data_IF_984750038334
#
_entry.id   IF_984750038334
#
_cell.length_a   1.000
_cell.length_b   1.000
_cell.length_c   1.000
_cell.angle_alpha   90.00
_cell.angle_beta   90.00
_cell.angle_gamma   90.00
#
_symmetry.space_group_name_H-M   'P 1'
#
loop_
_entity.id
_entity.type
_entity.pdbx_description
1 polymer ?
#
# COMPACT_ATOMS: atom_id res chain seq x y z
N UNK A 1 -44.32 12.76 30.58
CA UNK A 1 -42.93 12.35 29.89
C UNK A 1 -43.18 13.03 28.38
N UNK A 2 -43.97 12.97 28.02
CA UNK A 2 -43.98 12.91 26.18
C UNK A 2 -43.85 14.88 25.96
N UNK A 3 -44.88 15.74 27.05
CA UNK A 3 -44.47 17.17 26.58
C UNK A 3 -43.07 17.72 26.70
N UNK A 4 -42.32 16.96 27.88
CA UNK A 4 -40.80 17.78 27.62
C UNK A 4 -39.98 17.55 26.59
N UNK A 5 -39.73 16.34 25.92
CA UNK A 5 -39.20 16.16 25.10
C UNK A 5 -39.55 16.99 23.86
N UNK A 6 -40.58 17.65 23.22
CA UNK A 6 -40.94 18.16 22.58
C UNK A 6 -40.75 19.81 22.43
N UNK A 7 -40.94 20.33 24.21
CA UNK A 7 -40.30 21.66 24.34
C UNK A 7 -38.85 21.64 24.00
N UNK A 8 -37.97 20.42 24.50
CA UNK A 8 -36.53 20.48 24.34
C UNK A 8 -36.41 20.70 23.19
N UNK A 9 -36.88 19.97 21.90
CA UNK A 9 -36.69 20.40 20.68
C UNK A 9 -36.96 21.72 19.79
N UNK A 10 -37.96 22.04 20.02
CA UNK A 10 -38.07 23.46 20.07
C UNK A 10 -37.42 24.25 20.50
N UNK A 11 -36.65 24.11 21.68
CA UNK A 11 -35.30 24.65 22.36
C UNK A 11 -34.20 24.40 21.77
N UNK A 12 -33.68 23.44 20.91
CA UNK A 12 -32.64 23.23 20.22
C UNK A 12 -32.67 23.79 18.98
N UNK A 13 -34.00 23.99 18.36
CA UNK A 13 -34.38 24.40 17.05
C UNK A 13 -34.54 25.74 16.94
N UNK A 14 -34.66 26.77 18.24
CA UNK A 14 -34.29 28.24 18.11
C UNK A 14 -33.32 28.45 18.19
N UNK A 15 -31.73 27.69 18.96
CA UNK A 15 -30.93 28.52 19.16
C UNK A 15 -29.56 27.55 18.31
N UNK A 16 -30.21 27.39 17.14
CA UNK A 16 -29.45 26.56 16.17
C UNK A 16 -27.86 26.82 16.20
N UNK A 17 -27.17 28.04 16.15
CA UNK A 17 -26.23 28.17 16.18
C UNK A 17 -25.49 27.35 17.20
N UNK A 18 -25.80 28.43 18.75
CA UNK A 18 -25.34 27.68 19.36
C UNK A 18 -25.41 26.51 19.99
N UNK A 19 -26.59 25.61 19.24
CA UNK A 19 -26.47 23.87 19.55
C UNK A 19 -25.56 23.43 18.24
N UNK A 20 -25.52 24.16 16.78
CA UNK A 20 -24.78 23.74 16.52
C UNK A 20 -22.77 23.56 16.41
N UNK A 21 -22.65 24.86 17.00
CA UNK A 21 -21.28 24.27 17.80
C UNK A 21 -20.91 23.61 18.77
N UNK A 22 -21.62 23.95 19.98
CA UNK A 22 -21.87 22.56 20.91
C UNK A 22 -21.50 20.96 20.29
N UNK A 23 -22.76 20.87 19.30
CA UNK A 23 -22.66 19.37 19.08
C UNK A 23 -21.28 19.16 18.05
N UNK A 24 -21.62 19.93 17.39
CA UNK A 24 -20.34 19.67 16.34
C UNK A 24 -19.09 19.73 16.97
N UNK A 25 -18.52 20.88 17.59
CA UNK A 25 -17.17 19.98 18.91
C UNK A 25 -17.41 18.79 19.93
N UNK A 26 -18.29 18.45 20.16
CA UNK A 26 -18.86 17.07 20.94
C UNK A 26 -18.36 16.27 19.75
N UNK A 27 -19.33 16.29 18.63
CA UNK A 27 -19.39 15.05 17.45
C UNK A 27 -17.52 15.02 17.17
N UNK A 28 -16.88 15.89 16.59
CA UNK A 28 -15.21 15.81 16.36
C UNK A 28 -14.79 14.97 17.79
N UNK A 29 -14.87 15.42 18.73
CA UNK A 29 -14.12 15.00 20.07
C UNK A 29 -14.42 13.93 20.44
N UNK A 30 -15.84 13.08 20.28
CA UNK A 30 -16.48 11.82 20.18
C UNK A 30 -15.51 10.68 19.01
N UNK A 31 -15.79 11.24 17.69
CA UNK A 31 -14.82 10.85 16.61
C UNK A 31 -13.52 10.74 16.46
N UNK A 32 -12.91 11.34 17.12
CA UNK A 32 -11.40 11.17 17.38
C UNK A 32 -10.93 10.37 19.01
N UNK A 33 -11.86 9.89 19.94
CA UNK A 33 -11.94 9.48 20.74
C UNK A 33 -11.81 7.82 20.45
N UNK A 34 -13.55 7.54 19.65
CA UNK A 34 -13.53 6.08 18.85
C UNK A 34 -12.34 6.26 18.37
N UNK A 35 -11.95 7.05 16.82
CA UNK A 35 -10.70 6.39 16.13
C UNK A 35 -9.49 5.69 16.64
N UNK A 36 -8.74 6.64 17.88
CA UNK A 36 -8.42 6.15 18.48
C UNK A 36 -8.70 5.02 19.82
N UNK A 37 -10.11 4.41 20.27
CA UNK A 37 -9.80 3.64 20.94
C UNK A 37 -10.10 1.95 20.04
N UNK A 38 -10.40 2.31 18.71
CA UNK A 38 -10.57 1.22 17.54
C UNK A 38 -8.98 0.93 17.36
N UNK A 39 -7.89 1.92 17.05
CA UNK A 39 -6.17 1.93 16.90
C UNK A 39 -5.95 1.07 18.30
N UNK A 40 -6.39 1.55 19.18
CA UNK A 40 -5.55 1.01 20.39
C UNK A 40 -6.28 -0.63 20.20
N UNK A 41 -7.31 -1.03 20.48
CA UNK A 41 -7.99 -1.81 20.02
C UNK A 41 -7.53 -3.05 19.14
N UNK A 42 -7.11 -2.42 18.02
CA UNK A 42 -6.60 -3.40 16.59
C UNK A 42 -5.22 -3.40 17.03
N UNK A 43 -4.21 -2.79 17.67
CA UNK A 43 -3.02 -3.04 18.05
C UNK A 43 -3.19 -4.18 19.43
N UNK A 44 -4.35 -3.91 20.26
CA UNK A 44 -4.39 -5.09 20.91
C UNK A 44 -5.02 -6.58 20.36
N UNK A 45 -5.44 -6.72 19.49
CA UNK A 45 -5.96 -7.71 18.53
C UNK A 45 -5.15 -8.23 18.22
N UNK A 46 -3.88 -7.48 17.87
CA UNK A 46 -2.64 -7.73 16.98
C UNK A 46 -2.01 -9.25 17.64
N UNK A 47 -1.90 -9.17 18.60
CA UNK A 47 -1.33 -10.59 19.55
C UNK A 47 -2.46 -11.67 19.89
N UNK A 48 -3.42 -11.48 19.32
CA UNK A 48 -4.64 -12.27 19.63
C UNK A 48 -5.58 -13.09 18.40
N UNK A 49 -4.15 -13.17 16.92
CA UNK A 49 -4.95 -13.57 16.10
C UNK A 49 -5.09 -15.42 16.07
N UNK A 50 -4.27 -16.06 17.05
CA UNK A 50 -4.25 -17.37 16.91
C UNK A 50 -4.69 -17.88 18.57
N UNK A 51 -5.43 -18.77 18.43
CA UNK A 51 -6.23 -19.56 19.64
C UNK A 51 -5.16 -20.59 20.37
N UNK A 52 -3.76 -20.72 20.15
CA UNK A 52 -2.64 -21.06 20.74
C UNK A 52 -1.78 -20.03 21.49
N UNK A 53 -2.19 -18.50 21.03
CA UNK A 53 -1.08 -17.50 21.25
C UNK A 53 -0.20 -17.51 22.46
N UNK A 54 -0.94 -18.36 23.50
CA UNK A 54 -0.69 -17.99 25.00
C UNK A 54 0.73 -19.15 24.94
N UNK A 55 0.91 -19.74 23.83
CA UNK A 55 1.89 -21.08 24.06
C UNK A 55 2.67 -21.16 22.70
N UNK A 56 2.72 -19.95 22.00
CA UNK A 56 3.74 -19.96 21.10
C UNK A 56 4.73 -18.75 21.31
N UNK A 57 5.81 -19.35 21.71
CA UNK A 57 7.38 -18.83 21.46
C UNK A 57 8.39 -18.53 20.78
N UNK A 58 9.00 -17.51 20.52
CA UNK A 58 9.87 -17.17 19.64
C UNK A 58 11.33 -17.31 19.99
N UNK A 59 12.40 -18.15 20.04
CA UNK A 59 13.53 -18.28 20.41
C UNK A 59 14.41 -16.84 20.19
N UNK A 60 15.11 -16.68 20.80
CA UNK A 60 15.79 -15.53 20.64
C UNK A 60 17.32 -16.02 20.56
N UNK A 61 18.25 -15.41 19.69
CA UNK A 61 19.79 -15.68 20.47
C UNK A 61 20.48 -14.29 20.84
N UNK A 62 21.21 -14.70 22.17
CA UNK A 62 21.78 -13.49 22.85
C UNK A 62 23.07 -13.28 22.52
N UNK A 63 23.74 -12.51 21.66
CA UNK A 63 25.13 -12.56 22.09
C UNK A 63 25.76 -11.05 22.61
N UNK A 64 26.98 -11.44 23.67
CA UNK A 64 27.70 -10.56 24.16
C UNK A 64 28.61 -10.01 23.61
N UNK A 65 28.88 -8.82 22.82
CA UNK A 65 30.16 -8.23 22.48
C UNK A 65 30.54 -7.36 23.15
N UNK A 66 31.69 -7.47 23.97
CA UNK A 66 32.17 -6.00 25.31
C UNK A 66 31.59 -5.77 26.19
N UNK A 67 30.14 -6.20 26.62
CA UNK A 67 29.61 -5.57 27.18
C UNK A 67 28.13 -5.08 27.17
N UNK A 68 28.43 -5.27 25.59
CA UNK A 68 27.01 -4.84 25.01
C UNK A 68 26.18 -5.82 24.45
N UNK A 69 25.06 -6.45 25.04
CA UNK A 69 23.86 -7.58 25.09
C UNK A 69 23.26 -7.50 24.01
N UNK A 70 23.13 -8.03 22.95
CA UNK A 70 22.24 -7.88 21.54
C UNK A 70 21.30 -9.18 21.16
N UNK A 71 20.37 -8.70 21.32
CA UNK A 71 19.25 -10.14 20.74
C UNK A 71 18.66 -9.98 19.65
N UNK A 72 19.18 -11.25 18.29
CA UNK A 72 18.76 -11.20 17.85
C UNK A 72 17.74 -12.90 17.55
N UNK A 73 16.77 -12.30 16.76
CA UNK A 73 15.58 -13.48 16.45
C UNK A 73 16.27 -14.77 14.94
N UNK A 74 17.69 -14.63 14.89
CA UNK A 74 17.97 -15.13 14.22
C UNK A 74 18.76 -16.32 14.64
N UNK A 75 18.70 -18.01 14.72
CA UNK A 75 19.08 -18.37 15.59
C UNK A 75 19.47 -19.61 14.38
N UNK A 76 20.61 -20.58 15.30
CA UNK A 76 20.92 -21.68 14.63
C UNK A 76 19.86 -22.47 13.83
N UNK A 77 19.89 -23.32 12.74
CA UNK A 77 18.94 -24.63 12.60
C UNK A 77 18.68 -25.73 13.26
N UNK A 78 20.28 -25.81 13.76
CA UNK A 78 20.36 -26.87 14.81
C UNK A 78 19.29 -26.48 15.77
N UNK A 79 19.22 -25.41 16.41
CA UNK A 79 18.15 -25.26 17.59
C UNK A 79 17.18 -25.84 18.10
N UNK A 80 16.40 -25.57 16.66
CA UNK A 80 15.31 -26.66 16.80
C UNK A 80 14.84 -28.00 17.02
N UNK A 81 15.69 -28.72 16.41
CA UNK A 81 15.89 -29.95 16.68
C UNK A 81 16.19 -30.11 18.07
N UNK A 82 17.08 -29.26 18.44
CA UNK A 82 18.13 -29.44 19.82
C UNK A 82 17.03 -29.65 21.19
N UNK A 83 16.40 -28.50 20.79
CA UNK A 83 15.16 -28.14 21.74
C UNK A 83 14.30 -29.16 22.18
N UNK A 84 13.96 -29.66 20.54
CA UNK A 84 12.49 -30.85 20.58
C UNK A 84 13.50 -31.99 21.30
N UNK A 85 14.39 -31.86 21.20
CA UNK A 85 15.07 -33.37 21.98
C UNK A 85 15.28 -33.19 23.12
N UNK A 86 15.99 -31.79 23.84
CA UNK A 86 16.29 -31.88 25.02
C UNK A 86 14.84 -31.55 26.18
N UNK A 87 14.26 -31.26 25.48
CA UNK A 87 12.83 -30.88 26.79
C UNK A 87 11.25 -30.85 26.17
N UNK A 88 11.44 -32.38 26.82
CA UNK A 88 9.60 -33.18 26.46
C UNK A 88 8.39 -32.08 26.60
N UNK A 89 8.41 -31.01 27.01
CA UNK A 89 7.46 -30.35 26.76
C UNK A 89 6.97 -29.26 25.93
N UNK A 90 8.21 -29.34 25.11
CA UNK A 90 8.09 -28.58 23.46
C UNK A 90 7.61 -29.43 22.46
N UNK A 91 6.28 -29.03 22.58
CA UNK A 91 5.22 -29.94 21.67
C UNK A 91 5.75 -29.94 20.32
N UNK A 92 5.88 -29.04 19.74
CA UNK A 92 6.28 -28.72 18.29
C UNK A 92 7.05 -27.49 18.35
N UNK A 93 8.36 -27.70 16.89
CA UNK A 93 9.01 -26.46 16.77
C UNK A 93 8.99 -26.39 14.96
N UNK A 94 9.31 -25.07 14.96
CA UNK A 94 9.25 -24.72 13.56
C UNK A 94 10.17 -23.45 13.11
N UNK A 95 11.16 -23.80 12.40
CA UNK A 95 11.83 -22.47 11.53
C UNK A 95 11.22 -21.47 10.64
N UNK A 96 11.40 -20.63 10.80
CA UNK A 96 10.61 -19.37 10.04
C UNK A 96 11.93 -18.63 9.28
N UNK A 97 11.72 -18.37 8.19
CA UNK A 97 12.75 -17.59 7.27
C UNK A 97 12.13 -16.32 6.28
N UNK A 98 11.97 -15.16 6.53
CA UNK A 98 11.18 -13.93 6.01
C UNK A 98 11.96 -13.51 4.86
N UNK A 99 11.78 -13.48 3.84
CA UNK A 99 11.84 -13.14 2.28
C UNK A 99 11.56 -11.64 2.12
N UNK A 100 11.90 -10.31 2.11
CA UNK A 100 11.82 -9.30 2.37
C UNK A 100 10.77 -9.34 0.49
N UNK A 101 11.57 -9.51 -0.08
CA UNK A 101 10.73 -9.85 -1.94
C UNK A 101 11.81 -10.61 -2.41
N UNK A 102 10.39 -11.67 -2.98
CA UNK A 102 10.72 -12.88 -4.25
C UNK A 102 10.04 -12.53 -5.47
N UNK A 103 10.76 -12.75 -6.66
CA UNK A 103 9.98 -12.58 -7.85
C UNK A 103 9.44 -14.22 -8.25
N UNK A 104 8.30 -14.02 -8.32
CA UNK A 104 7.41 -15.40 -8.65
C UNK A 104 7.58 -15.36 -10.35
N UNK A 105 8.00 -16.02 -10.68
CA UNK A 105 7.65 -16.27 -12.82
C UNK A 105 6.66 -17.35 -12.77
N UNK A 106 5.64 -17.27 -13.17
CA UNK A 106 4.67 -18.48 -13.85
C UNK A 106 4.75 -17.63 -15.67
N UNK A 107 5.30 -18.70 -16.18
CA UNK A 107 5.01 -18.71 -17.45
C UNK A 107 5.99 -17.76 -18.02
N UNK A 108 5.38 -16.71 -18.39
CA UNK A 108 5.52 -15.11 -18.89
C UNK A 108 5.09 -14.07 -17.97
N UNK A 109 4.68 -14.39 -17.11
CA UNK A 109 3.97 -13.75 -16.28
C UNK A 109 5.25 -13.70 -15.12
N UNK A 110 5.44 -12.39 -14.26
CA UNK A 110 6.79 -12.09 -13.81
C UNK A 110 6.24 -11.19 -12.29
N UNK A 111 5.95 -11.97 -10.77
CA UNK A 111 5.39 -10.88 -9.61
C UNK A 111 5.79 -10.71 -9.06
N UNK A 112 6.66 -9.59 -7.94
CA UNK A 112 7.19 -9.19 -6.96
C UNK A 112 6.12 -9.54 -5.48
N UNK A 113 6.61 -10.66 -4.57
CA UNK A 113 5.76 -10.89 -3.84
C UNK A 113 6.66 -11.26 -2.31
N UNK A 114 6.42 -10.56 -1.93
CA UNK A 114 7.17 -11.07 -0.23
C UNK A 114 6.94 -12.28 0.63
N UNK A 115 7.58 -13.19 0.77
CA UNK A 115 7.30 -14.88 0.93
C UNK A 115 7.85 -15.17 2.28
N UNK A 116 7.73 -16.60 2.64
CA UNK A 116 9.11 -17.27 3.80
C UNK A 116 8.79 -18.36 3.71
N UNK A 117 10.25 -18.91 3.98
CA UNK A 117 10.37 -20.35 4.37
C UNK A 117 10.02 -20.75 5.49
N UNK A 118 9.42 -21.90 5.38
CA UNK A 118 8.77 -22.19 6.87
C UNK A 118 8.82 -24.12 6.78
N UNK A 119 9.25 -24.63 8.00
CA UNK A 119 8.57 -26.17 8.03
C UNK A 119 7.31 -27.00 7.70
N UNK A 120 7.43 -27.77 7.52
CA UNK A 120 6.18 -28.28 7.19
C UNK A 120 5.03 -28.17 8.13
N UNK A 121 5.93 -28.80 9.47
CA UNK A 121 4.84 -28.38 10.63
C UNK A 121 4.23 -27.05 10.74
N UNK A 122 4.56 -25.72 9.97
CA UNK A 122 4.42 -24.55 10.37
C UNK A 122 2.62 -24.11 10.41
N UNK A 123 1.82 -24.76 8.99
CA UNK A 123 0.80 -24.82 9.13
C UNK A 123 -0.42 -25.44 10.02
N UNK A 124 0.02 -26.39 10.66
CA UNK A 124 -0.66 -27.13 11.66
C UNK A 124 -0.28 -26.44 13.02
N UNK A 125 1.17 -25.62 13.07
CA UNK A 125 1.52 -25.01 14.50
C UNK A 125 0.17 -23.87 15.07
N UNK A 126 0.15 -23.34 13.56
CA UNK A 126 -0.75 -21.98 13.18
C UNK A 126 -1.67 -22.05 13.42
N UNK A 127 -2.43 -23.42 12.86
CA UNK A 127 -3.37 -23.72 12.87
C UNK A 127 -4.88 -23.15 11.58
N UNK A 128 -3.72 -23.03 10.16
CA UNK A 128 -3.96 -22.52 8.87
C UNK A 128 -4.79 -23.50 8.20
N UNK A 129 -5.86 -22.89 7.68
CA UNK A 129 -6.82 -23.78 7.21
C UNK A 129 -6.25 -23.31 5.55
N UNK A 130 -6.07 -24.81 4.50
CA UNK A 130 -5.82 -24.08 3.14
C UNK A 130 -7.46 -24.33 2.52
N UNK A 131 -7.44 -23.46 1.86
CA UNK A 131 -8.63 -23.82 0.58
C UNK A 131 -8.74 -24.70 -0.55
N UNK A 132 -7.23 -25.36 -0.64
CA UNK A 132 -7.46 -26.23 -1.79
C UNK A 132 -5.92 -26.49 -1.52
N UNK A 133 -5.95 -28.44 -1.59
CA UNK A 133 -5.09 -28.98 -1.26
C UNK A 133 -4.99 -29.78 0.13
N UNK A 134 -3.67 -30.65 0.52
CA UNK A 134 -3.75 -31.13 1.41
C UNK A 134 -2.64 -30.53 2.41
N UNK A 135 -2.75 -30.35 3.59
CA UNK A 135 -2.17 -29.73 4.63
C UNK A 135 -0.83 -30.79 5.11
N UNK A 136 -1.61 -31.98 4.95
CA UNK A 136 -0.39 -33.19 5.34
C UNK A 136 0.64 -33.23 4.62
N UNK A 137 0.63 -33.35 3.17
CA UNK A 137 1.07 -33.25 2.05
C UNK A 137 2.28 -31.72 1.77
N UNK A 138 1.54 -30.51 2.21
CA UNK A 138 2.32 -29.15 1.91
C UNK A 138 3.56 -29.29 2.76
N UNK A 139 4.26 -28.56 1.70
CA UNK A 139 5.76 -28.24 2.22
C UNK A 139 6.86 -29.52 2.63
N UNK A 140 6.16 -30.64 2.14
CA UNK A 140 7.01 -31.84 2.29
C UNK A 140 8.49 -32.00 0.45
N UNK A 141 7.52 -31.29 -0.15
CA UNK A 141 8.65 -31.22 -1.42
C UNK A 141 9.69 -29.57 -0.84
N UNK A 142 10.76 -29.96 -1.66
CA UNK A 142 11.87 -28.33 -1.09
C UNK A 142 11.11 -27.46 -2.31
N UNK A 143 10.43 -27.79 -3.30
CA UNK A 143 9.90 -27.24 -4.59
C UNK A 143 8.53 -26.52 -4.64
N UNK A 144 7.85 -26.98 -3.27
CA UNK A 144 6.47 -26.60 -3.33
C UNK A 144 6.52 -25.49 -2.39
N UNK A 145 5.08 -24.78 -2.66
CA UNK A 145 4.78 -23.10 -2.60
C UNK A 145 3.44 -23.49 -2.03
N UNK A 146 3.81 -22.40 -0.93
CA UNK A 146 2.22 -22.24 -0.81
C UNK A 146 1.99 -20.68 -1.05
N UNK A 147 0.53 -20.38 -1.80
CA UNK A 147 0.37 -19.39 -2.00
C UNK A 147 -1.19 -18.19 -1.07
N UNK A 148 -1.00 -17.52 -0.69
CA UNK A 148 -2.30 -17.06 -0.05
C UNK A 148 -3.32 -17.16 -1.06
N UNK A 149 -4.52 -16.54 -0.74
CA UNK A 149 -6.31 -16.51 -1.48
C UNK A 149 -5.31 -15.26 -2.43
N UNK A 150 -5.16 -13.85 -1.92
CA UNK A 150 -5.27 -12.77 -2.31
C UNK A 150 -4.26 -12.79 -3.48
N UNK A 151 -2.84 -13.77 -3.24
CA UNK A 151 -1.90 -13.58 -3.92
C UNK A 151 -2.40 -14.69 -5.32
N UNK A 152 -2.79 -15.25 -5.21
CA UNK A 152 -3.65 -16.69 -6.11
C UNK A 152 -4.60 -16.00 -7.13
N UNK A 153 -5.07 -14.82 -7.04
CA UNK A 153 -6.83 -14.10 -7.33
C UNK A 153 -6.09 -12.87 -8.26
N UNK A 154 -4.81 -12.28 -7.18
CA UNK A 154 -3.83 -11.42 -7.72
C UNK A 154 -3.22 -11.87 -8.74
N UNK A 155 -2.74 -12.77 -9.52
CA UNK A 155 -2.19 -13.29 -10.04
C UNK A 155 -2.66 -13.00 -11.74
N UNK A 156 -3.85 -13.55 -11.90
CA UNK A 156 -4.66 -13.28 -13.23
C UNK A 156 -5.18 -11.88 -13.46
N UNK A 157 -5.48 -10.98 -11.94
CA UNK A 157 -6.27 -9.95 -12.44
C UNK A 157 -5.44 -8.73 -12.60
N UNK A 158 -3.81 -9.17 -12.22
CA UNK A 158 -2.29 -8.14 -12.55
C UNK A 158 -2.24 -8.53 -14.33
N UNK A 159 -2.13 -9.72 -14.69
CA UNK A 159 -2.24 -9.79 -15.63
C UNK A 159 -2.95 -9.53 -16.68
N UNK A 160 -4.44 -9.44 -16.75
CA UNK A 160 -5.46 -8.59 -17.16
C UNK A 160 -5.45 -7.60 -17.38
N UNK A 161 -5.10 -6.85 -16.41
CA UNK A 161 -4.60 -5.36 -16.00
C UNK A 161 -3.55 -5.05 -16.83
N UNK A 162 -2.35 -5.52 -16.71
CA UNK A 162 -1.49 -5.69 -17.81
C UNK A 162 -0.93 -5.64 -19.10
N UNK A 163 -2.13 -6.36 -19.64
CA UNK A 163 -2.96 -6.42 -20.96
C UNK A 163 -3.55 -5.83 -21.17
N UNK A 164 -4.50 -5.32 -20.51
CA UNK A 164 -5.70 -4.11 -21.31
C UNK A 164 -4.26 -2.60 -21.14
N UNK A 165 -3.53 -2.89 -20.47
CA UNK A 165 -2.21 -1.62 -20.53
C UNK A 165 -1.54 -1.48 -21.95
N UNK A 166 -0.89 -2.79 -21.69
CA UNK A 166 0.04 -2.86 -23.32
C UNK A 166 -1.19 -2.69 -24.18
N UNK A 167 -2.14 -3.05 -24.25
CA UNK A 167 -3.03 -3.52 -25.40
C UNK A 167 -3.71 -2.09 -26.06
N UNK A 168 -3.67 -1.01 -24.70
CA UNK A 168 -3.84 0.43 -24.90
C UNK A 168 -2.79 0.94 -25.29
N UNK A 169 -1.46 0.53 -25.14
CA UNK A 169 -0.24 1.38 -25.26
C UNK A 169 0.26 0.97 -26.70
N UNK A 170 -0.97 0.50 -27.95
CA UNK A 170 -1.16 0.58 -29.19
C UNK A 170 -2.00 1.94 -29.66
N UNK A 171 -1.84 2.76 -29.20
CA UNK A 171 -1.96 3.88 -29.92
C UNK A 171 -0.30 4.38 -31.21
N UNK A 172 -0.23 3.55 -31.68
CA UNK A 172 0.23 3.84 -32.80
C UNK A 172 0.06 4.90 -33.39
N UNK A 173 0.54 6.24 -32.46
CA UNK A 173 0.01 7.67 -33.44
C UNK A 173 0.56 7.41 -34.87
N UNK A 174 -0.06 6.67 -35.63
CA UNK A 174 0.35 6.66 -37.29
C UNK A 174 0.17 7.74 -37.35
N UNK A 175 1.68 8.62 -37.27
CA UNK A 175 1.77 10.40 -37.56
C UNK A 175 1.32 10.53 -39.53
N UNK A 176 -0.06 11.27 -39.17
CA UNK A 176 -0.52 11.46 -40.50
C UNK A 176 0.39 12.88 -41.08
N UNK A 177 1.13 12.65 -42.19
CA UNK A 177 1.86 14.03 -42.39
C UNK A 177 1.48 15.29 -42.35
N UNK A 178 -0.07 14.83 -42.66
CA UNK A 178 -0.93 16.28 -41.95
C UNK A 178 -0.77 16.70 -40.92
N UNK A 179 -0.29 16.09 -39.60
CA UNK A 179 0.04 17.00 -38.41
C UNK A 179 1.11 18.00 -38.56
N UNK A 180 1.98 17.94 -39.51
CA UNK A 180 3.54 18.34 -39.71
C UNK A 180 2.90 19.69 -40.42
N UNK A 181 1.78 19.49 -41.52
CA UNK A 181 1.47 20.20 -41.92
C UNK A 181 0.56 21.45 -41.48
N UNK A 182 -0.45 21.27 -40.65
CA UNK A 182 -0.92 21.82 -39.83
C UNK A 182 -0.17 23.01 -38.34
N UNK A 183 0.85 21.78 -38.24
CA UNK A 183 1.97 22.71 -36.96
C UNK A 183 2.36 23.96 -37.74
N UNK A 184 3.21 23.44 -39.14
CA UNK A 184 3.94 24.17 -40.12
C UNK A 184 3.08 26.04 -40.27
N UNK A 185 1.79 25.56 -40.65
CA UNK A 185 0.86 26.80 -40.66
C UNK A 185 0.61 27.35 -39.98
N UNK A 186 0.65 26.73 -38.92
CA UNK A 186 0.40 27.41 -37.32
C UNK A 186 1.68 28.53 -36.84
N UNK A 187 2.73 27.75 -37.18
CA UNK A 187 4.14 28.71 -36.66
C UNK A 187 4.26 29.79 -37.93
N UNK A 188 3.72 29.74 -39.51
CA UNK A 188 3.77 30.53 -40.03
C UNK A 188 2.65 31.79 -39.66
N UNK A 189 1.79 31.62 -39.53
CA UNK A 189 0.40 32.21 -39.02
C UNK A 189 1.28 33.18 -37.94
N UNK A 190 1.72 33.01 -37.04
CA UNK A 190 2.26 33.47 -35.59
C UNK A 190 3.48 33.86 -36.16
N UNK A 191 4.36 33.54 -37.01
CA UNK A 191 5.55 34.47 -37.41
C UNK A 191 4.85 35.62 -38.58
N UNK A 192 4.01 35.54 -39.15
CA UNK A 192 4.04 36.44 -39.81
C UNK A 192 3.05 37.79 -38.67
N UNK A 193 2.16 36.74 -38.11
CA UNK A 193 1.44 38.19 -36.49
C UNK A 193 2.68 39.18 -35.76
N UNK A 194 3.34 38.03 -35.94
CA UNK A 194 4.65 38.58 -35.08
C UNK A 194 5.56 39.80 -35.80
N UNK A 195 5.94 39.70 -37.16
CA UNK A 195 5.90 40.24 -37.74
C UNK A 195 5.34 42.05 -38.51
N UNK A 196 4.39 41.31 -38.26
CA UNK A 196 3.25 42.70 -39.03
C UNK A 196 2.86 43.59 -37.24
N UNK A 197 2.96 42.99 -36.19
CA UNK A 197 3.01 43.80 -35.30
C UNK A 197 4.29 45.05 -35.15
N UNK A 198 5.38 43.93 -35.13
CA UNK A 198 6.61 44.95 -34.89
C UNK A 198 6.88 46.01 -36.25
N UNK A 199 6.30 45.57 -37.35
CA UNK A 199 6.29 46.38 -38.70
C UNK A 199 5.42 48.02 -38.61
N UNK A 200 4.13 47.34 -37.35
CA UNK A 200 3.16 48.68 -37.12
C UNK A 200 3.76 49.57 -36.28
N UNK A 201 4.11 49.34 -35.04
CA UNK A 201 5.45 49.60 -34.06
C UNK A 201 6.38 50.62 -34.79
N UNK A 202 7.19 49.67 -35.77
CA UNK A 202 8.36 50.59 -36.29
C UNK A 202 7.61 51.67 -36.86
N UNK A 203 6.51 51.40 -37.98
CA UNK A 203 5.89 52.63 -38.82
C UNK A 203 5.51 53.56 -38.25
N UNK A 204 4.97 53.57 -36.60
CA UNK A 204 3.97 54.43 -35.98
C UNK A 204 5.21 55.36 -34.96
N UNK A 205 6.46 54.86 -35.14
CA UNK A 205 7.39 55.07 -34.08
C UNK A 205 7.87 56.92 -34.93
N UNK A 206 7.46 57.71 -34.95
CA UNK A 206 7.83 58.96 -35.31
C UNK A 206 9.07 59.55 -35.37
N UNK A 207 10.17 59.29 -36.41
CA UNK A 207 11.48 59.55 -36.64
C UNK A 207 12.18 60.74 -36.19
N UNK A 208 10.91 61.70 -35.54
CA UNK A 208 11.39 63.10 -35.28
C UNK A 208 11.73 63.18 -33.45
N UNK A 209 11.46 62.22 -33.11
CA UNK A 209 11.66 62.11 -31.38
C UNK A 209 13.20 61.74 -31.18
N UNK A 210 13.90 60.84 -31.79
CA UNK A 210 15.54 60.01 -31.64
C UNK A 210 16.31 61.43 -32.25
N UNK A 211 16.37 62.39 -32.21
CA UNK A 211 17.20 63.76 -32.53
C UNK A 211 17.32 64.41 -31.37
N UNK A 212 16.52 64.43 -30.67
CA UNK A 212 16.70 65.21 -29.18
C UNK A 212 16.51 64.59 -28.21
N UNK A 213 17.35 63.57 -27.92
CA UNK A 213 18.13 63.64 -26.14
C UNK A 213 19.21 62.34 -26.91
N UNK A 214 20.42 63.47 -27.07
CA UNK A 214 21.17 62.79 -26.85
C UNK A 214 22.07 64.46 -25.97
#
# INVERSE_FOLDING_TARGET
MKGNMIIAFRNLRKNVTFSVINISGLAVGLTCFILLALWVQHELSYDSFYDNSDRLYIAYSRDNHNGNISCWSQTSSLMAPALQAGYPEIKATTRFSAHNTALLKWKDKTLIQSGATVDPGFLTMFGFSLLSGDYRTALNDPYSIILTEQTAQAAPLSWISMNKWLTNYSYRISLSGWVFVWAGFIIITIALLTISIQAIKAAVANPVKSLRNT
#
